data_IF_378016251865
#
_entry.id   IF_378016251865
#
_cell.length_a   1.000
_cell.length_b   1.000
_cell.length_c   1.000
_cell.angle_alpha   90.00
_cell.angle_beta   90.00
_cell.angle_gamma   90.00
#
_symmetry.space_group_name_H-M   'P 1'
#
loop_
_entity.id
_entity.type
_entity.pdbx_description
1 polymer ?
#
# COMPACT_ATOMS: atom_id res chain seq x y z
N UNK A 1 -32.73 3.98 37.04
CA UNK A 1 -31.11 3.19 37.20
C UNK A 1 -31.53 2.07 36.01
N UNK A 2 -31.99 1.09 35.97
CA UNK A 2 -32.09 -0.07 34.72
C UNK A 2 -31.96 0.50 33.46
N UNK A 3 -32.52 1.55 33.04
CA UNK A 3 -32.46 2.39 31.73
C UNK A 3 -31.53 2.81 31.46
N UNK A 4 -30.59 3.49 32.18
CA UNK A 4 -29.19 3.89 32.23
C UNK A 4 -28.24 3.35 31.87
N UNK A 5 -28.05 2.03 32.90
CA UNK A 5 -27.28 0.19 32.54
C UNK A 5 -27.51 -0.22 31.12
N UNK A 6 -28.78 -0.19 30.77
CA UNK A 6 -29.16 -0.49 29.52
C UNK A 6 -28.50 0.15 28.54
N UNK A 7 -28.39 1.23 28.41
CA UNK A 7 -28.03 2.17 27.25
C UNK A 7 -26.40 2.60 27.18
N UNK A 8 -26.11 2.72 28.29
CA UNK A 8 -24.22 1.91 28.67
C UNK A 8 -23.73 0.48 27.71
N UNK A 9 -24.69 -0.19 28.39
CA UNK A 9 -24.59 -1.64 27.92
C UNK A 9 -24.42 -1.66 26.47
N UNK A 10 -25.59 -1.10 25.89
CA UNK A 10 -25.70 -1.04 24.62
C UNK A 10 -24.17 -0.08 23.49
N UNK A 11 -24.23 0.52 24.27
CA UNK A 11 -22.80 1.58 23.72
C UNK A 11 -21.74 0.96 23.57
N UNK A 12 -21.26 0.45 24.65
CA UNK A 12 -20.26 -0.67 24.88
C UNK A 12 -20.34 -2.10 24.00
N UNK A 13 -20.99 -2.30 23.49
CA UNK A 13 -21.44 -3.14 22.58
C UNK A 13 -21.09 -2.93 21.04
N UNK A 14 -22.04 -1.92 20.95
CA UNK A 14 -21.68 -1.24 19.81
C UNK A 14 -20.21 -0.56 19.58
N UNK A 15 -19.64 -0.12 20.70
CA UNK A 15 -18.20 0.18 20.24
C UNK A 15 -16.89 -0.96 20.32
N UNK A 16 -17.41 -1.97 21.14
CA UNK A 16 -16.55 -3.01 20.92
C UNK A 16 -17.06 -4.08 19.60
N UNK A 17 -17.90 -3.99 18.70
CA UNK A 17 -17.66 -4.76 17.49
C UNK A 17 -17.53 -3.69 16.70
N UNK A 18 -17.98 -2.03 16.65
CA UNK A 18 -17.66 -1.49 15.75
C UNK A 18 -15.52 -0.75 16.05
N UNK A 19 -14.88 -1.60 16.52
CA UNK A 19 -13.96 -1.49 16.74
C UNK A 19 -12.49 -1.84 15.93
N UNK A 20 -12.54 -2.95 15.87
CA UNK A 20 -12.36 -4.11 15.02
C UNK A 20 -12.57 -3.27 13.64
N UNK A 21 -13.60 -3.11 12.56
CA UNK A 21 -14.02 -2.46 11.46
C UNK A 21 -13.17 -1.37 11.30
N UNK A 22 -12.79 -0.03 12.49
CA UNK A 22 -12.18 0.75 11.78
C UNK A 22 -10.40 0.27 12.09
N UNK A 23 -10.07 -0.87 12.94
CA UNK A 23 -8.68 -1.35 13.08
C UNK A 23 -7.96 -1.50 11.64
N UNK A 24 -8.76 -1.76 10.83
CA UNK A 24 -8.46 -2.04 9.52
C UNK A 24 -7.90 -0.91 8.46
N UNK A 25 -8.29 0.36 8.85
CA UNK A 25 -7.91 1.46 8.06
C UNK A 25 -6.58 2.08 8.61
N UNK A 26 -6.21 1.60 9.13
CA UNK A 26 -4.67 2.51 9.68
C UNK A 26 -3.98 3.36 8.69
N UNK A 27 -4.22 4.69 9.00
CA UNK A 27 -3.96 5.88 8.63
C UNK A 27 -2.55 5.74 8.37
N UNK A 28 -1.76 5.43 7.08
CA UNK A 28 -0.16 5.76 7.17
C UNK A 28 -0.53 7.32 8.04
N UNK A 29 0.84 7.52 8.61
CA UNK A 29 1.16 8.80 9.14
C UNK A 29 1.63 9.31 7.97
N UNK A 30 1.83 10.85 7.69
CA UNK A 30 2.30 11.54 6.51
C UNK A 30 3.70 11.76 6.87
N UNK A 31 4.21 10.10 6.37
CA UNK A 31 5.59 9.85 7.15
C UNK A 31 6.24 9.26 5.42
N UNK A 32 7.67 9.36 5.50
CA UNK A 32 8.80 8.83 4.37
C UNK A 32 8.69 7.08 4.61
N UNK A 33 8.10 6.65 3.69
CA UNK A 33 8.15 5.30 3.89
C UNK A 33 9.72 4.64 3.51
N UNK A 34 10.09 3.54 4.18
CA UNK A 34 11.08 3.14 4.38
C UNK A 34 10.81 1.67 3.21
N UNK A 35 11.83 1.49 1.93
CA UNK A 35 11.11 0.32 1.24
C UNK A 35 12.48 -0.37 1.09
N UNK A 36 12.55 -1.93 1.82
CA UNK A 36 13.48 -2.62 1.53
C UNK A 36 13.72 -3.93 0.98
N UNK A 37 14.42 -3.92 0.03
CA UNK A 37 14.46 -5.01 -1.16
C UNK A 37 15.02 -5.98 -0.46
N UNK A 38 14.98 -7.35 -0.39
CA UNK A 38 15.88 -8.76 -0.60
C UNK A 38 16.88 -8.52 -1.45
N UNK A 39 17.81 -8.97 -1.09
CA UNK A 39 19.65 -8.64 -1.69
C UNK A 39 19.77 -9.25 -3.30
N UNK A 40 20.29 -8.63 -3.72
CA UNK A 40 20.51 -9.04 -5.06
C UNK A 40 19.74 -8.53 -6.48
N UNK A 41 19.11 -7.95 -6.53
CA UNK A 41 17.61 -7.60 -7.61
C UNK A 41 17.58 -6.28 -7.66
N UNK A 42 18.36 -5.57 -6.92
CA UNK A 42 17.95 -4.07 -6.69
C UNK A 42 17.84 -2.78 -7.79
N UNK A 43 18.97 -3.39 -8.71
CA UNK A 43 19.72 -2.15 -9.45
C UNK A 43 18.41 -2.56 -11.04
N UNK A 44 17.94 -3.68 -10.67
CA UNK A 44 17.04 -4.21 -12.20
C UNK A 44 15.65 -3.85 -11.39
N UNK A 45 15.07 -3.46 -10.82
CA UNK A 45 13.91 -3.59 -10.77
C UNK A 45 12.91 -2.31 -10.93
N UNK A 46 12.00 -2.67 -11.54
CA UNK A 46 10.95 -1.60 -12.00
C UNK A 46 9.71 -2.08 -10.99
N UNK A 47 9.24 -0.47 -11.32
CA UNK A 47 7.75 -0.26 -10.57
C UNK A 47 6.85 -0.28 -11.86
N UNK A 48 5.65 -0.78 -12.09
CA UNK A 48 5.42 -0.56 -13.48
C UNK A 48 3.63 -1.22 -12.91
N UNK A 49 2.71 -0.10 -13.45
CA UNK A 49 1.51 -0.64 -13.77
C UNK A 49 0.58 -2.09 -14.37
N UNK A 50 -0.01 -1.92 -13.25
CA UNK A 50 -0.55 -3.65 -12.94
C UNK A 50 -1.73 -3.63 -14.17
N UNK A 51 -2.22 -4.93 -14.58
CA UNK A 51 -3.45 -5.27 -15.22
C UNK A 51 -4.80 -5.10 -14.09
N UNK A 52 -5.65 -3.99 -14.52
CA UNK A 52 -6.68 -3.84 -14.04
C UNK A 52 -7.69 -4.88 -13.61
N UNK A 53 -7.46 -6.39 -13.93
CA UNK A 53 -8.51 -7.64 -14.26
C UNK A 53 -8.20 -8.17 -12.42
N UNK A 54 -7.70 -7.82 -11.45
CA UNK A 54 -7.72 -7.97 -10.21
C UNK A 54 -7.27 -6.42 -9.49
N UNK A 55 -8.02 -5.95 -8.35
CA UNK A 55 -7.42 -4.71 -7.25
C UNK A 55 -6.81 -5.34 -6.05
N UNK A 56 -7.18 -6.34 -5.98
CA UNK A 56 -6.20 -6.76 -4.71
C UNK A 56 -5.21 -8.09 -4.92
N UNK A 57 -3.77 -7.83 -4.15
CA UNK A 57 -3.02 -8.94 -4.44
C UNK A 57 -2.28 -9.13 -5.64
N UNK A 58 -1.57 -10.14 -5.97
CA UNK A 58 -0.16 -10.57 -6.59
C UNK A 58 -0.97 -10.62 -8.29
N UNK A 59 -0.38 -9.62 -8.91
CA UNK A 59 -0.87 -9.50 -10.11
C UNK A 59 -0.01 -9.75 -10.75
N UNK A 60 0.21 -10.06 -12.36
CA UNK A 60 0.93 -10.30 -13.46
C UNK A 60 1.20 -8.96 -14.18
N UNK A 61 2.32 -8.73 -14.34
CA UNK A 61 2.83 -7.36 -15.11
C UNK A 61 2.01 -7.21 -15.78
N UNK A 62 1.15 -5.92 -16.18
CA UNK A 62 0.48 -5.35 -17.38
C UNK A 62 1.28 -5.88 -18.52
N UNK A 63 1.24 -4.14 -19.50
CA UNK A 63 2.20 -3.48 -20.17
C UNK A 63 3.58 -3.14 -19.57
N UNK A 64 4.52 -3.77 -20.54
CA UNK A 64 5.77 -2.94 -20.14
C UNK A 64 6.32 -1.63 -19.79
N UNK A 65 5.09 -1.22 -20.85
CA UNK A 65 5.53 -0.03 -21.17
C UNK A 65 4.99 1.16 -20.46
N UNK A 66 4.91 0.90 -18.77
CA UNK A 66 4.29 1.42 -18.00
C UNK A 66 4.98 1.26 -16.78
N UNK A 67 6.01 0.81 -17.35
CA UNK A 67 7.79 0.78 -15.97
C UNK A 67 8.29 1.40 -16.00
N UNK A 68 8.97 2.20 -14.63
CA UNK A 68 10.11 3.03 -14.26
C UNK A 68 10.80 2.03 -14.10
N UNK A 69 12.36 2.60 -13.66
CA UNK A 69 13.45 2.00 -12.82
C UNK A 69 13.62 2.38 -11.75
N UNK A 70 13.80 1.63 -10.67
CA UNK A 70 13.84 1.86 -8.93
C UNK A 70 15.21 2.54 -9.00
N UNK A 71 15.39 3.60 -8.47
CA UNK A 71 16.48 3.95 -8.51
C UNK A 71 17.12 4.07 -7.01
N UNK A 72 18.10 3.65 -6.09
CA UNK A 72 18.23 3.85 -4.82
C UNK A 72 18.57 5.52 -4.29
N UNK A 73 18.09 5.78 -2.63
CA UNK A 73 17.89 6.70 -2.51
C UNK A 73 16.26 7.03 -2.33
N UNK A 74 16.21 8.75 -2.01
CA UNK A 74 15.31 9.23 -2.05
C UNK A 74 14.42 9.45 -3.24
N UNK A 75 12.97 8.97 -3.58
CA UNK A 75 12.77 9.00 -4.50
C UNK A 75 11.04 9.49 -4.61
N UNK A 76 10.77 10.42 -4.90
CA UNK A 76 9.22 11.01 -4.94
C UNK A 76 8.35 9.72 -6.21
N UNK A 77 7.46 9.89 -4.95
CA UNK A 77 6.29 9.02 -5.88
C UNK A 77 5.49 9.37 -6.92
N UNK A 78 5.72 10.69 -7.36
CA UNK A 78 5.35 11.56 -8.88
C UNK A 78 6.10 11.04 -9.60
N UNK A 79 8.03 10.74 -9.32
CA UNK A 79 8.25 10.30 -10.45
C UNK A 79 7.85 8.91 -11.31
N UNK A 80 7.12 8.52 -10.40
CA UNK A 80 6.93 7.10 -10.89
C UNK A 80 5.74 7.14 -12.05
N UNK A 81 4.66 8.48 -12.20
CA UNK A 81 3.40 8.49 -12.73
C UNK A 81 3.76 9.25 -14.17
N UNK A 82 4.68 9.13 -15.38
CA UNK A 82 4.91 9.79 -16.54
C UNK A 82 3.70 9.83 -17.43
N UNK A 83 2.49 9.50 -17.43
CA UNK A 83 1.31 9.22 -18.03
C UNK A 83 0.34 10.56 -16.60
N UNK A 84 -0.33 11.56 -17.80
CA UNK A 84 -1.29 12.50 -16.91
C UNK A 84 -2.47 11.11 -16.27
N UNK A 85 -3.01 11.40 -15.06
CA UNK A 85 -3.31 10.93 -14.55
C UNK A 85 -4.95 11.35 -14.57
N UNK A 86 -5.17 10.77 -15.80
CA UNK A 86 -6.59 11.31 -16.12
C UNK A 86 -7.73 10.49 -16.05
N UNK A 87 -6.72 9.48 -15.88
CA UNK A 87 -8.23 7.94 -15.73
C UNK A 87 -8.79 7.53 -14.72
N UNK A 88 -10.30 7.40 -14.67
CA UNK A 88 -11.54 7.90 -13.55
C UNK A 88 -10.92 6.02 -13.32
N UNK A 89 -10.54 5.39 -13.85
CA UNK A 89 -10.62 3.70 -13.19
C UNK A 89 -9.18 3.77 -12.10
N UNK A 90 -9.54 2.74 -11.40
CA UNK A 90 -8.66 2.25 -9.56
C UNK A 90 -7.18 1.29 -10.70
N UNK A 91 -6.53 2.52 -10.25
CA UNK A 91 -4.99 2.07 -10.66
C UNK A 91 -4.10 1.32 -9.91
N UNK A 92 -3.40 0.38 -9.80
CA UNK A 92 -2.10 -0.45 -9.30
C UNK A 92 -0.70 -0.42 -10.12
N UNK A 93 0.22 -0.72 -8.79
CA UNK A 93 1.36 -0.34 -9.21
C UNK A 93 1.98 -1.48 -8.14
N UNK A 94 3.18 -1.71 -9.07
CA UNK A 94 3.49 -2.95 -7.66
C UNK A 94 4.92 -3.14 -8.39
N UNK A 95 5.91 -3.44 -7.65
CA UNK A 95 7.60 -3.70 -8.47
C UNK A 95 7.55 -5.00 -8.72
N UNK A 96 8.17 -4.89 -9.66
CA UNK A 96 8.98 -6.57 -10.91
C UNK A 96 10.17 -6.60 -10.74
N UNK A 97 10.57 -7.42 -11.06
CA UNK A 97 12.03 -8.19 -11.17
C UNK A 97 12.50 -8.05 -12.70
N UNK A 98 13.37 -8.48 -13.79
CA UNK A 98 13.57 -8.24 -15.16
C UNK A 98 12.85 -9.36 -15.84
N UNK A 99 12.74 -10.36 -14.65
CA UNK A 99 11.67 -11.75 -15.53
C UNK A 99 10.25 -11.39 -15.75
N UNK A 100 9.42 -10.07 -14.97
CA UNK A 100 8.30 -9.87 -14.68
C UNK A 100 7.66 -11.14 -13.25
N UNK A 101 8.13 -11.54 -12.58
CA UNK A 101 8.16 -11.62 -11.62
C UNK A 101 7.89 -10.66 -10.06
N UNK A 102 6.84 -10.36 -9.58
CA UNK A 102 6.18 -9.26 -8.50
C UNK A 102 7.54 -9.72 -7.37
N UNK A 103 8.13 -8.66 -7.02
CA UNK A 103 8.74 -8.32 -5.95
C UNK A 103 8.21 -7.45 -4.58
N UNK A 104 7.86 -8.16 -3.36
CA UNK A 104 7.12 -7.73 -2.00
C UNK A 104 8.77 -7.00 -1.49
N UNK A 105 9.23 -6.15 -1.49
CA UNK A 105 9.77 -5.12 -0.08
C UNK A 105 8.95 -5.35 1.07
N UNK A 106 9.57 -5.09 1.97
CA UNK A 106 9.82 -4.51 3.32
C UNK A 106 9.43 -3.16 3.41
N UNK A 107 8.15 -2.77 4.07
CA UNK A 107 7.94 -1.80 4.20
C UNK A 107 8.50 -0.99 6.11
N UNK A 108 8.70 -0.10 6.53
CA UNK A 108 8.85 0.56 7.44
C UNK A 108 8.57 1.98 7.30
N UNK A 109 8.36 2.48 8.68
CA UNK A 109 7.87 3.48 9.13
C UNK A 109 8.37 3.75 10.25
N UNK A 110 8.34 5.03 11.03
CA UNK A 110 8.74 5.11 12.28
C UNK A 110 7.42 4.62 13.48
N UNK A 111 8.19 4.09 14.16
CA UNK A 111 7.49 3.21 15.37
C UNK A 111 6.39 2.02 14.81
N UNK A 112 7.19 2.18 13.89
CA UNK A 112 5.48 0.70 12.94
C UNK A 112 6.48 -0.75 12.76
N UNK A 113 5.92 -1.94 13.52
CA UNK A 113 6.57 -3.21 12.94
C UNK A 113 6.77 -3.25 11.13
N UNK A 114 7.00 -4.09 11.03
CA UNK A 114 7.79 -4.61 9.09
C UNK A 114 6.58 -4.95 8.50
N UNK A 115 6.16 -4.04 7.74
CA UNK A 115 4.87 -5.17 6.67
C UNK A 115 5.69 -5.31 5.26
N UNK A 116 4.83 -6.60 4.55
CA UNK A 116 5.32 -6.53 2.95
C UNK A 116 4.49 -5.90 1.88
N UNK A 117 4.92 -4.72 1.20
CA UNK A 117 4.71 -3.32 0.28
C UNK A 117 4.19 -5.29 -0.58
N UNK A 118 2.76 -4.81 -1.01
CA UNK A 118 2.42 -5.76 -2.25
C UNK A 118 1.58 -4.77 -3.04
N UNK A 119 1.07 -3.30 -3.40
CA UNK A 119 0.80 -2.65 -4.46
C UNK A 119 0.59 -1.14 -3.51
N UNK A 120 1.01 -0.34 -4.77
CA UNK A 120 0.63 1.11 -4.42
C UNK A 120 -0.97 0.85 -5.39
N UNK A 121 -1.78 1.68 -4.52
CA UNK A 121 -3.28 1.98 -5.50
C UNK A 121 -3.93 3.70 -5.77
N UNK A 122 -4.07 3.79 -6.91
CA UNK A 122 -4.98 5.09 -7.03
C UNK A 122 -6.22 5.02 -7.07
N UNK A 123 -6.77 5.19 -6.04
CA UNK A 123 -8.44 4.93 -6.71
C UNK A 123 -9.22 5.86 -7.46
N UNK A 124 -10.15 5.41 -8.15
CA UNK A 124 -11.01 6.44 -8.95
C UNK A 124 -11.60 7.82 -8.47
N UNK A 125 -11.54 8.23 -7.23
CA UNK A 125 -11.10 9.61 -6.86
C UNK A 125 -10.07 10.15 -6.62
N UNK A 126 -8.90 9.76 -7.69
CA UNK A 126 -7.57 10.38 -7.38
C UNK A 126 -6.70 10.15 -5.80
N UNK A 127 -7.18 9.37 -4.65
CA UNK A 127 -6.50 9.42 -3.40
C UNK A 127 -5.67 8.17 -3.79
N UNK A 128 -4.42 8.13 -3.18
CA UNK A 128 -3.60 7.24 -3.19
C UNK A 128 -3.56 6.47 -1.36
N UNK A 129 -3.24 4.76 -2.16
CA UNK A 129 -3.06 4.09 -0.81
C UNK A 129 -1.98 3.28 -1.23
N UNK A 130 -1.28 2.55 -0.27
CA UNK A 130 -0.66 0.88 -0.31
C UNK A 130 -1.06 0.08 0.57
N UNK A 131 -1.30 -1.00 0.11
CA UNK A 131 -1.67 -2.54 0.56
C UNK A 131 -0.23 -3.04 0.90
N UNK A 132 -0.75 -3.28 2.23
CA UNK A 132 0.78 -4.46 2.94
C UNK A 132 -0.20 -5.37 3.68
N UNK A 133 0.63 -5.95 3.41
CA UNK A 133 0.71 -7.54 4.55
C UNK A 133 1.46 -7.27 5.74
N UNK A 134 0.57 -7.99 7.09
CA UNK A 134 1.52 -8.04 8.14
C UNK A 134 1.63 -9.98 7.67
N UNK A 135 3.45 -10.56 7.55
CA UNK A 135 3.79 -12.07 7.57
C UNK A 135 3.28 -12.59 8.71
N UNK A 136 3.08 -12.21 9.84
CA UNK A 136 2.87 -13.29 11.17
C UNK A 136 1.61 -13.80 10.51
N UNK A 137 0.50 -12.97 10.29
CA UNK A 137 -1.18 -12.84 10.24
C UNK A 137 -1.84 -13.51 8.83
N UNK A 138 -0.99 -12.96 7.58
CA UNK A 138 -1.15 -13.11 6.55
C UNK A 138 -2.96 -12.24 5.95
N UNK A 139 -2.90 -11.34 7.42
CA UNK A 139 -4.00 -10.22 6.97
C UNK A 139 -3.17 -8.98 6.00
N UNK A 140 -4.37 -8.74 5.21
CA UNK A 140 -3.94 -7.37 4.34
C UNK A 140 -4.73 -6.20 4.53
N UNK A 141 -3.96 -5.31 4.62
CA UNK A 141 -3.76 -3.83 5.18
C UNK A 141 -4.14 -2.63 4.08
N UNK A 142 -4.86 -1.93 4.10
CA UNK A 142 -4.56 -0.58 3.17
C UNK A 142 -4.76 0.72 4.24
N UNK A 143 -3.68 1.25 3.52
CA UNK A 143 -2.86 2.86 3.93
C UNK A 143 -3.15 3.76 3.05
N UNK A 144 -4.05 4.95 3.44
CA UNK A 144 -4.17 5.81 2.75
C UNK A 144 -2.96 6.93 2.59
N UNK A 145 -2.22 7.18 1.66
CA UNK A 145 -0.96 7.84 2.00
C UNK A 145 -1.20 8.97 0.98
N UNK A 146 -0.60 9.86 1.27
CA UNK A 146 -0.15 11.08 0.58
C UNK A 146 1.16 10.92 -0.87
N UNK A 147 0.86 11.69 -2.40
CA UNK A 147 2.58 11.48 -2.48
C UNK A 147 3.39 12.13 -1.79
N UNK A 148 4.16 10.82 -1.09
CA UNK A 148 5.35 11.33 -0.81
C UNK A 148 6.70 10.95 -0.95
N UNK A 149 7.88 11.12 -0.36
CA UNK A 149 9.09 10.38 -0.66
C UNK A 149 9.10 8.86 -0.46
N UNK A 150 9.54 8.43 -0.61
CA UNK A 150 9.91 7.08 -0.37
C UNK A 150 11.22 6.98 -0.09
N UNK A 151 12.26 5.77 0.48
CA UNK A 151 13.68 5.91 0.89
C UNK A 151 14.13 4.48 0.50
N UNK A 152 14.84 4.23 -0.44
CA UNK A 152 14.92 2.76 -1.29
C UNK A 152 16.77 2.99 -0.50
N UNK A 153 17.06 2.00 0.59
CA UNK A 153 18.29 2.07 1.27
C UNK A 153 18.93 0.79 0.08
#
# INVERSE_FOLDING_TARGET
>A
MKEKIFRISTVSILLFVCLPVFSNFLVTPDEILKLEFQTGVRSQIRFCKQNPAQVFGRNPIGNQLNCVSVQEGEVLLESFFTEEISDPTETQWAFYDPIGKQVFPTVVWEGSEPFVFISLVRSKRGQFGVQVQKKKVGAYYFYRTKISSWVIP
#
